data_IF_647869906333
#
_entry.id   IF_647869906333
#
_cell.length_a   1.000
_cell.length_b   1.000
_cell.length_c   1.000
_cell.angle_alpha   90.00
_cell.angle_beta   90.00
_cell.angle_gamma   90.00
#
_symmetry.space_group_name_H-M   'P 1'
#
loop_
_entity.id
_entity.type
_entity.pdbx_description
1 polymer ?
#
# COMPACT_ATOMS: atom_id res chain seq x y z
N UNK A 1 -19.77 -23.47 -10.75
CA UNK A 1 -18.95 -23.35 -9.46
C UNK A 1 -18.50 -21.21 -9.61
N UNK A 2 -19.49 -20.95 -8.61
CA UNK A 2 -19.11 -19.31 -8.25
C UNK A 2 -17.77 -19.30 -8.10
N UNK A 3 -17.17 -18.63 -8.75
CA UNK A 3 -15.85 -18.13 -8.87
C UNK A 3 -15.29 -17.07 -7.48
N UNK A 4 -14.34 -17.53 -6.45
CA UNK A 4 -13.88 -16.89 -5.62
C UNK A 4 -13.42 -15.53 -6.01
N UNK A 5 -13.91 -14.70 -5.35
CA UNK A 5 -13.79 -13.38 -5.13
C UNK A 5 -12.34 -12.89 -5.05
N UNK A 6 -11.41 -12.27 -6.12
CA UNK A 6 -10.25 -12.02 -6.28
C UNK A 6 -9.88 -10.59 -5.12
N UNK A 7 -8.71 -10.64 -4.44
CA UNK A 7 -8.68 -9.06 -3.31
C UNK A 7 -7.15 -8.81 -4.33
N UNK A 8 -7.10 -7.87 -4.66
CA UNK A 8 -5.71 -7.36 -5.05
C UNK A 8 -4.93 -6.31 -4.25
N UNK A 9 -3.60 -6.50 -4.34
CA UNK A 9 -2.35 -5.75 -4.02
C UNK A 9 -3.19 -4.27 -4.09
N UNK A 10 -2.28 -3.27 -3.47
CA UNK A 10 -2.35 -1.80 -3.27
C UNK A 10 -1.00 -1.02 -3.40
N UNK A 11 -0.89 0.01 -3.94
CA UNK A 11 -0.04 0.76 -3.59
C UNK A 11 -0.46 2.15 -3.30
N UNK A 12 0.45 2.76 -2.08
CA UNK A 12 0.55 3.99 -1.96
C UNK A 12 1.09 5.16 -2.43
N UNK A 13 0.54 5.39 -3.38
CA UNK A 13 0.61 6.17 -4.29
C UNK A 13 1.70 7.40 -4.11
N UNK A 14 1.18 8.24 -2.23
CA UNK A 14 1.94 9.36 -1.34
C UNK A 14 1.17 9.30 -0.08
N UNK A 15 2.18 9.66 0.89
CA UNK A 15 1.28 9.42 2.07
C UNK A 15 2.49 9.52 3.17
N UNK A 16 3.20 8.77 2.48
CA UNK A 16 4.24 7.54 2.88
C UNK A 16 4.99 8.34 4.49
N UNK A 17 4.68 7.87 6.03
CA UNK A 17 5.42 8.83 6.69
C UNK A 17 4.16 10.33 7.34
N UNK A 18 4.10 11.05 5.95
CA UNK A 18 3.08 11.97 6.33
C UNK A 18 1.80 11.69 6.90
N UNK A 19 0.87 11.11 6.57
CA UNK A 19 -0.26 10.10 7.46
C UNK A 19 -0.44 10.47 8.78
N UNK A 20 0.80 10.07 9.61
CA UNK A 20 0.96 10.08 10.71
C UNK A 20 0.70 11.61 11.25
N UNK A 21 1.09 12.79 10.87
CA UNK A 21 1.31 14.05 10.85
C UNK A 21 0.20 14.57 10.05
N UNK A 22 -0.67 14.04 10.00
CA UNK A 22 -2.27 14.38 9.45
C UNK A 22 -1.91 15.64 7.51
N UNK A 23 -0.96 14.72 7.08
CA UNK A 23 -0.45 14.63 5.62
C UNK A 23 -1.89 13.82 4.36
N UNK A 24 -1.81 14.34 3.37
CA UNK A 24 -2.71 13.58 2.51
C UNK A 24 -1.69 12.09 2.48
N UNK A 25 -2.82 11.67 1.80
CA UNK A 25 -2.34 10.14 1.48
C UNK A 25 -3.51 9.72 0.08
N UNK A 26 -2.67 9.49 -1.24
CA UNK A 26 -3.08 8.52 -1.85
C UNK A 26 -2.98 7.27 -2.32
N UNK A 27 -4.34 6.33 -2.63
CA UNK A 27 -3.52 4.94 -2.42
C UNK A 27 -4.74 4.19 -3.61
N UNK A 28 -4.04 3.39 -4.51
CA UNK A 28 -4.80 2.91 -5.31
C UNK A 28 -4.84 1.11 -5.47
N UNK A 29 -5.56 0.41 -6.02
CA UNK A 29 -5.51 -1.05 -6.29
C UNK A 29 -4.25 -0.91 -7.02
N UNK A 30 -4.05 -2.31 -6.70
CA UNK A 30 -2.69 -2.93 -7.86
C UNK A 30 -2.99 -4.51 -8.16
N UNK A 31 -3.73 -4.09 -9.38
CA UNK A 31 -3.99 -5.35 -10.09
C UNK A 31 -3.37 -5.96 -10.22
N UNK A 32 -2.21 -5.82 -10.64
CA UNK A 32 -0.99 -7.10 -11.02
C UNK A 32 -0.89 -8.45 -9.92
N UNK A 33 -1.33 -7.67 -8.38
CA UNK A 33 -0.86 -8.73 -7.67
C UNK A 33 -2.46 -9.55 -6.95
N UNK A 34 -2.97 -10.35 -6.76
CA UNK A 34 -3.87 -10.60 -6.18
C UNK A 34 -3.72 -11.66 -5.75
N UNK A 35 -4.76 -11.84 -4.17
CA UNK A 35 -5.12 -13.60 -3.75
C UNK A 35 -6.53 -13.65 -3.98
N UNK A 36 -6.80 -15.20 -3.28
CA UNK A 36 -7.71 -15.70 -3.57
C UNK A 36 -8.06 -16.71 -2.21
N UNK A 37 -8.71 -17.36 -2.16
CA UNK A 37 -9.18 -18.45 -0.79
C UNK A 37 -9.27 -19.55 -1.84
N UNK A 38 -8.65 -20.40 -1.76
CA UNK A 38 -8.58 -21.93 -1.81
C UNK A 38 -8.76 -22.99 -1.37
N UNK A 39 -8.85 -24.27 -1.90
CA UNK A 39 -9.27 -25.69 -1.01
C UNK A 39 -8.07 -26.68 -1.79
N UNK A 40 -7.43 -27.56 -1.29
CA UNK A 40 -6.98 -28.40 -1.22
C UNK A 40 -6.53 -29.15 0.00
N UNK A 41 -7.16 -30.45 -0.76
CA UNK A 41 -7.11 -31.54 0.63
C UNK A 41 -5.36 -32.23 0.43
N UNK A 42 -4.73 -32.00 -0.55
CA UNK A 42 -3.68 -33.11 -0.42
C UNK A 42 -2.58 -31.55 -0.41
N UNK A 43 -2.04 -30.47 0.98
CA UNK A 43 -1.46 -29.23 0.99
C UNK A 43 -0.30 -29.07 0.70
N UNK A 44 0.23 -28.70 -0.21
CA UNK A 44 1.75 -28.66 0.03
C UNK A 44 2.35 -28.09 1.07
N UNK A 45 3.40 -27.85 1.18
CA UNK A 45 4.28 -26.78 2.65
C UNK A 45 3.70 -25.46 2.63
N UNK A 46 3.77 -25.02 1.78
CA UNK A 46 3.34 -23.46 1.52
C UNK A 46 1.89 -23.29 1.93
N UNK A 47 1.03 -23.92 1.35
CA UNK A 47 -0.53 -24.33 1.66
C UNK A 47 -1.16 -24.44 2.70
N UNK A 48 -0.19 -25.71 3.79
CA UNK A 48 -0.19 -25.43 5.03
C UNK A 48 0.33 -25.05 5.82
N UNK A 49 1.13 -24.20 5.86
CA UNK A 49 1.59 -22.97 6.11
C UNK A 49 0.27 -21.99 6.39
N UNK A 50 0.00 -21.40 4.89
CA UNK A 50 -1.58 -20.36 4.76
C UNK A 50 -2.16 -20.94 5.82
N UNK A 51 -3.20 -22.17 5.48
CA UNK A 51 -3.60 -22.77 6.37
C UNK A 51 -3.35 -22.61 7.88
N UNK A 52 -2.20 -23.12 8.84
CA UNK A 52 -1.88 -23.03 9.89
C UNK A 52 -1.76 -21.33 10.20
N UNK A 53 -1.71 -20.21 9.33
CA UNK A 53 -1.69 -19.12 9.70
C UNK A 53 -3.04 -18.49 9.61
N UNK A 54 -3.84 -19.31 8.71
CA UNK A 54 -5.15 -18.57 9.09
C UNK A 54 -6.11 -19.29 10.37
N UNK A 55 -5.63 -20.35 11.31
CA UNK A 55 -6.39 -20.85 11.96
C UNK A 55 -5.91 -19.96 13.15
N UNK A 56 -4.25 -19.41 13.26
CA UNK A 56 -3.84 -18.10 13.87
C UNK A 56 -4.60 -17.25 14.23
N UNK A 57 -5.00 -16.54 13.09
CA UNK A 57 -5.59 -15.53 13.04
C UNK A 57 -7.10 -15.61 13.32
N UNK A 58 -7.81 -16.73 12.90
CA UNK A 58 -9.09 -17.10 13.30
C UNK A 58 -9.44 -17.19 14.59
N UNK A 59 -8.14 -17.74 15.51
CA UNK A 59 -7.91 -17.50 16.91
C UNK A 59 -8.04 -16.17 17.83
N UNK A 60 -7.11 -14.92 16.91
CA UNK A 60 -7.30 -13.84 17.33
C UNK A 60 -8.64 -13.36 17.14
N UNK A 61 -9.21 -13.41 16.10
CA UNK A 61 -10.34 -12.93 15.43
C UNK A 61 -11.66 -13.00 16.75
N UNK A 62 -11.32 -14.25 17.32
CA UNK A 62 -12.71 -14.91 18.18
C UNK A 62 -12.11 -14.57 19.49
N UNK A 63 -11.25 -13.53 19.78
CA UNK A 63 -10.87 -13.26 21.22
C UNK A 63 -11.89 -11.74 21.65
N UNK A 64 -12.49 -11.01 20.22
CA UNK A 64 -12.44 -10.04 20.45
C UNK A 64 -13.40 -9.31 19.39
N UNK A 65 -15.18 -9.77 19.71
CA UNK A 65 -15.88 -9.54 18.32
C UNK A 65 -16.72 -8.06 18.44
N UNK A 66 -16.21 -7.44 19.17
CA UNK A 66 -16.92 -5.65 19.57
C UNK A 66 -17.18 -5.19 18.70
N UNK A 67 -16.11 -5.61 17.55
CA UNK A 67 -16.67 -4.65 16.40
C UNK A 67 -17.01 -5.01 14.78
N UNK A 68 -17.38 -6.60 14.74
CA UNK A 68 -17.86 -7.06 13.66
C UNK A 68 -17.71 -9.00 14.62
N UNK A 69 -19.14 -9.52 13.88
CA UNK A 69 -19.45 -10.88 14.04
C UNK A 69 -19.18 -11.64 12.62
N UNK A 70 -18.25 -13.05 13.32
CA UNK A 70 -17.63 -13.73 12.34
C UNK A 70 -18.65 -14.89 12.22
N UNK A 71 -18.81 -15.47 11.13
CA UNK A 71 -19.64 -16.93 11.24
C UNK A 71 -18.58 -18.14 11.28
N UNK A 72 -17.64 -17.98 12.30
CA UNK A 72 -16.60 -18.60 12.97
C UNK A 72 -16.88 -20.67 12.87
N UNK A 73 -18.28 -21.01 12.63
CA UNK A 73 -18.40 -22.19 12.39
C UNK A 73 -18.10 -22.55 10.82
N UNK A 74 -18.22 -21.74 9.84
CA UNK A 74 -17.96 -22.03 8.47
C UNK A 74 -16.68 -21.75 8.16
N UNK A 75 -15.90 -20.63 8.80
CA UNK A 75 -14.56 -20.72 8.84
C UNK A 75 -14.08 -22.38 9.39
N UNK A 76 -14.54 -22.56 10.61
CA UNK A 76 -13.60 -23.97 11.17
C UNK A 76 -13.78 -24.95 10.23
N UNK A 77 -15.10 -24.99 9.18
CA UNK A 77 -15.67 -26.18 8.55
C UNK A 77 -14.39 -26.08 7.29
N UNK A 78 -14.25 -24.90 6.69
CA UNK A 78 -13.37 -24.30 5.51
C UNK A 78 -11.79 -24.55 5.48
N UNK A 79 -11.38 -24.40 7.09
CA UNK A 79 -10.01 -24.67 7.60
C UNK A 79 -9.68 -26.40 7.53
N UNK A 80 -10.95 -26.95 7.82
CA UNK A 80 -10.72 -28.67 7.84
C UNK A 80 -10.99 -29.20 6.60
N UNK A 81 -11.56 -28.31 5.65
CA UNK A 81 -11.27 -28.73 4.33
C UNK A 81 -10.26 -28.67 3.52
N UNK A 82 -9.15 -27.78 4.11
CA UNK A 82 -7.98 -27.43 3.46
C UNK A 82 -7.87 -26.21 2.68
N UNK A 83 -8.45 -24.88 3.58
CA UNK A 83 -8.94 -23.77 3.06
C UNK A 83 -7.38 -23.13 2.86
N UNK A 84 -6.79 -22.61 2.12
CA UNK A 84 -5.73 -22.01 2.34
C UNK A 84 -5.74 -20.30 1.20
N UNK A 85 -5.12 -19.49 1.82
CA UNK A 85 -4.84 -18.15 0.89
C UNK A 85 -3.59 -17.71 -0.21
N UNK A 86 -4.12 -18.61 -1.65
CA UNK A 86 -3.34 -18.47 -2.54
C UNK A 86 -3.20 -16.71 -3.22
N UNK A 87 -1.97 -16.45 -3.17
CA UNK A 87 -1.83 -14.93 -3.27
C UNK A 87 -0.03 -14.83 -4.02
N UNK A 88 -0.09 -14.36 -4.62
CA UNK A 88 0.83 -13.85 -5.68
C UNK A 88 1.35 -12.37 -4.99
N UNK A 89 0.54 -11.23 -4.55
CA UNK A 89 1.72 -10.61 -3.64
C UNK A 89 2.60 -10.29 -2.64
N UNK A 90 3.43 -10.14 -2.76
CA UNK A 90 5.03 -10.42 -2.14
C UNK A 90 4.75 -9.85 -0.86
N UNK A 91 5.05 -10.50 0.13
CA UNK A 91 5.31 -10.07 1.62
C UNK A 91 6.46 -9.28 1.58
N UNK A 92 6.05 -7.72 2.57
CA UNK A 92 7.47 -7.45 3.10
C UNK A 92 7.23 -6.07 1.54
N UNK A 93 7.14 -6.06 1.10
CA UNK A 93 7.31 -5.27 -0.18
C UNK A 93 5.79 -4.02 -0.14
N UNK A 94 5.24 -3.53 1.09
CA UNK A 94 4.91 -2.80 1.08
C UNK A 94 3.56 -2.58 -0.28
N UNK A 95 2.93 -3.83 -0.54
CA UNK A 95 1.70 -3.80 -1.67
C UNK A 95 0.50 -4.34 -1.23
N UNK A 96 0.25 -4.58 0.16
CA UNK A 96 -0.61 -5.07 0.96
C UNK A 96 -1.43 -6.26 0.85
N UNK A 97 -0.32 -7.47 1.20
CA UNK A 97 -0.30 -8.58 1.11
C UNK A 97 -1.19 -8.99 2.69
N UNK A 98 -0.97 -8.41 3.59
CA UNK A 98 -1.81 -8.82 4.90
C UNK A 98 -3.19 -7.77 4.84
N UNK A 99 -3.20 -6.78 3.63
CA UNK A 99 -4.83 -6.37 3.93
C UNK A 99 -5.67 -7.13 2.58
N UNK A 100 -4.90 -7.81 1.91
CA UNK A 100 -5.98 -8.20 1.05
C UNK A 100 -5.94 -9.41 1.41
N UNK A 101 -5.17 -10.30 2.63
CA UNK A 101 -6.14 -11.38 3.63
C UNK A 101 -6.85 -11.20 4.48
N UNK A 102 -6.58 -10.03 5.03
CA UNK A 102 -7.91 -9.34 5.60
C UNK A 102 -9.12 -9.37 5.22
N UNK A 103 -9.20 -8.55 3.98
CA UNK A 103 -9.99 -8.01 2.80
C UNK A 103 -10.94 -9.35 2.55
N UNK A 104 -10.09 -10.51 2.50
CA UNK A 104 -10.57 -11.82 2.20
C UNK A 104 -11.46 -12.21 3.27
N UNK A 105 -11.29 -12.18 4.44
CA UNK A 105 -11.89 -13.08 5.62
C UNK A 105 -12.53 -11.90 6.02
N UNK A 106 -12.88 -10.94 6.06
CA UNK A 106 -13.76 -10.29 6.05
C UNK A 106 -14.85 -10.64 5.03
N UNK A 107 -14.78 -10.09 3.93
CA UNK A 107 -15.80 -10.70 2.60
C UNK A 107 -16.26 -11.85 2.61
N UNK A 108 -15.39 -13.28 3.16
CA UNK A 108 -16.15 -14.54 3.26
C UNK A 108 -17.11 -15.00 4.40
N UNK A 109 -16.38 -14.39 5.56
CA UNK A 109 -16.94 -14.61 7.24
C UNK A 109 -17.50 -13.52 7.80
N UNK A 110 -17.87 -12.34 7.48
CA UNK A 110 -18.49 -11.41 8.10
C UNK A 110 -19.51 -11.50 8.18
N UNK A 111 -20.67 -11.56 9.08
CA UNK A 111 -22.30 -11.76 9.32
C UNK A 111 -22.71 -10.56 8.71
N UNK A 112 -22.40 -9.44 9.00
CA UNK A 112 -22.94 -8.31 8.84
C UNK A 112 -22.30 -7.24 8.12
N UNK A 113 -21.89 -7.71 6.72
CA UNK A 113 -20.95 -6.86 6.12
C UNK A 113 -21.86 -5.21 6.19
N UNK A 114 -21.01 -4.40 6.06
CA UNK A 114 -20.96 -2.90 5.86
C UNK A 114 -21.15 -2.71 4.37
N UNK A 115 -22.46 -2.55 4.27
CA UNK A 115 -23.01 -2.36 2.37
C UNK A 115 -21.95 -1.12 1.86
N UNK A 116 -21.04 -1.56 0.90
CA UNK A 116 -20.05 -0.54 0.60
C UNK A 116 -20.79 0.35 -1.03
N UNK A 117 -21.54 1.33 -0.35
CA UNK A 117 -22.18 2.13 -1.29
C UNK A 117 -20.63 3.03 -1.56
N UNK A 118 -19.72 3.38 -2.73
CA UNK A 118 -18.68 3.90 -2.63
C UNK A 118 -18.77 5.79 -2.54
N UNK A 119 -20.28 6.01 -2.11
CA UNK A 119 -20.21 7.38 -1.91
C UNK A 119 -20.58 7.68 -0.53
N UNK A 120 -20.71 6.97 0.25
CA UNK A 120 -20.96 6.97 1.67
C UNK A 120 -19.55 7.09 2.73
N UNK A 121 -18.74 8.07 2.90
CA UNK A 121 -17.82 8.17 3.72
C UNK A 121 -17.85 7.69 5.12
N UNK A 122 -19.24 7.70 5.51
CA UNK A 122 -19.39 7.03 6.87
C UNK A 122 -19.04 5.68 6.84
N UNK A 123 -19.65 4.77 5.50
CA UNK A 123 -19.14 3.29 5.77
C UNK A 123 -18.15 3.24 5.54
N UNK A 124 -17.23 3.64 4.73
CA UNK A 124 -15.92 3.70 4.65
C UNK A 124 -14.70 3.81 5.74
N UNK A 125 -15.23 4.59 7.08
CA UNK A 125 -14.94 5.05 8.04
C UNK A 125 -15.34 3.75 8.97
N UNK A 126 -15.89 3.18 9.18
CA UNK A 126 -16.77 2.42 9.86
C UNK A 126 -16.06 1.26 9.44
N UNK A 127 -15.68 0.59 7.94
CA UNK A 127 -15.25 -0.42 7.41
C UNK A 127 -13.33 0.16 7.76
N UNK A 128 -12.91 0.83 7.74
CA UNK A 128 -12.14 1.27 7.83
C UNK A 128 -11.17 0.92 9.67
N UNK A 129 -12.13 0.98 10.54
CA UNK A 129 -12.29 0.93 11.68
C UNK A 129 -12.46 -0.91 12.41
N UNK A 130 -13.59 -1.80 11.59
CA UNK A 130 -13.23 -2.87 11.37
C UNK A 130 -11.96 -3.31 11.05
N UNK A 131 -11.09 -3.02 9.76
CA UNK A 131 -10.14 -3.32 9.13
C UNK A 131 -8.48 -3.14 9.72
N UNK A 132 -8.87 -2.04 11.00
CA UNK A 132 -7.89 -1.32 11.27
C UNK A 132 -7.61 -2.51 12.86
N UNK A 133 -8.24 -2.81 13.60
CA UNK A 133 -8.60 -3.91 14.28
C UNK A 133 -8.11 -5.14 13.62
N UNK A 134 -8.74 -5.79 12.83
CA UNK A 134 -8.21 -7.18 11.91
C UNK A 134 -6.44 -7.03 11.96
N UNK A 135 -6.48 -6.51 11.08
CA UNK A 135 -4.87 -5.99 10.64
C UNK A 135 -3.77 -5.71 12.10
N UNK A 136 -4.40 -5.24 12.72
CA UNK A 136 -3.54 -5.26 14.38
C UNK A 136 -2.99 -6.55 14.62
N UNK A 137 -3.25 -7.91 13.97
CA UNK A 137 -2.74 -9.13 14.10
C UNK A 137 -1.32 -9.28 13.89
N UNK A 138 -1.27 -8.46 12.32
CA UNK A 138 -0.05 -8.74 11.48
C UNK A 138 1.29 -7.86 12.25
N UNK A 139 0.77 -6.34 12.72
CA UNK A 139 1.35 -5.30 12.91
C UNK A 139 1.70 -4.94 13.89
N UNK A 140 0.69 -5.57 15.22
CA UNK A 140 0.09 -4.73 16.61
C UNK A 140 -0.48 -3.87 16.00
N UNK A 141 -0.43 -2.43 15.87
CA UNK A 141 -0.95 -1.48 15.50
C UNK A 141 -1.33 -1.35 13.76
N UNK A 142 -2.27 -1.08 13.60
CA UNK A 142 -3.04 -0.58 12.08
C UNK A 142 -3.63 0.03 11.46
N UNK A 143 -3.79 1.09 10.63
CA UNK A 143 -5.05 2.35 10.30
C UNK A 143 -5.52 1.32 9.87
N UNK A 144 -5.92 0.46 8.98
CA UNK A 144 -7.27 -0.47 8.08
C UNK A 144 -7.38 0.38 6.80
N UNK A 145 -6.39 1.07 6.12
CA UNK A 145 -6.31 1.88 5.36
C UNK A 145 -5.96 0.74 4.14
N UNK A 146 -4.90 -0.27 4.61
CA UNK A 146 -4.31 -1.28 2.94
C UNK A 146 -6.13 -2.06 2.98
N UNK A 147 -6.25 -2.58 4.35
CA UNK A 147 -6.99 -3.92 3.79
C UNK A 147 -8.70 -3.10 3.44
N UNK A 148 -8.88 -2.21 3.74
CA UNK A 148 -10.12 -1.15 3.37
C UNK A 148 -9.65 -0.93 1.83
N UNK A 149 -9.01 -0.86 0.67
CA UNK A 149 -7.99 -0.73 -0.53
C UNK A 149 -8.48 -2.29 -0.90
N UNK A 150 -7.79 -3.11 -0.62
CA UNK A 150 -7.78 -4.08 -1.28
C UNK A 150 -9.36 -4.85 -0.83
N UNK A 151 -9.85 -4.44 -0.24
CA UNK A 151 -12.03 -4.64 -0.20
C UNK A 151 -12.13 -3.86 -1.01
N UNK A 152 -12.24 -2.65 -1.16
CA UNK A 152 -12.93 -1.89 -2.01
C UNK A 152 -12.80 -2.03 -3.68
N UNK A 153 -11.15 -2.08 -3.86
CA UNK A 153 -11.24 -2.61 -5.29
C UNK A 153 -10.73 -0.66 -5.54
N UNK A 154 -10.78 0.46 -4.74
CA UNK A 154 -11.06 1.54 -5.59
C UNK A 154 -9.62 2.46 -4.81
N UNK A 155 -9.74 3.63 -6.11
CA UNK A 155 -8.70 4.77 -5.13
C UNK A 155 -9.17 5.37 -4.04
N UNK A 156 -8.32 5.46 -2.97
CA UNK A 156 -8.71 6.41 -2.12
C UNK A 156 -7.84 7.30 -1.46
N UNK A 157 -8.82 8.69 -1.79
CA UNK A 157 -7.65 9.83 -1.33
C UNK A 157 -7.75 9.99 0.51
N UNK A 158 -7.07 9.87 1.25
CA UNK A 158 -7.10 10.03 2.29
C UNK A 158 -6.55 11.94 3.10
N UNK A 159 -7.30 12.60 3.42
CA UNK A 159 -7.47 14.07 3.58
C UNK A 159 -6.58 14.43 4.55
N UNK A 160 -7.40 13.72 5.55
CA UNK A 160 -6.69 13.61 7.22
C UNK A 160 -7.27 12.28 8.05
N UNK A 161 -6.58 12.22 9.13
CA UNK A 161 -6.79 10.82 10.23
C UNK A 161 -8.29 9.97 9.64
N UNK A 162 -9.38 11.20 10.17
CA UNK A 162 -11.18 10.84 9.82
C UNK A 162 -11.61 11.10 8.69
N UNK A 163 -10.71 11.73 7.59
CA UNK A 163 -11.14 12.23 6.49
C UNK A 163 -10.60 11.51 5.34
N UNK A 164 -11.65 10.22 5.12
CA UNK A 164 -10.79 9.61 3.92
C UNK A 164 -12.27 9.48 3.03
N UNK A 165 -12.05 9.10 1.76
CA UNK A 165 -13.47 8.80 0.80
C UNK A 165 -12.71 8.37 -0.53
N UNK A 166 -13.20 7.60 -1.57
CA UNK A 166 -13.05 7.12 -3.27
C UNK A 166 -12.72 8.54 -3.98
N UNK A 167 -12.38 8.33 -4.79
CA UNK A 167 -11.56 9.15 -5.44
C UNK A 167 -11.16 8.79 -7.10
N UNK A 168 -12.04 9.51 -8.23
CA UNK A 168 -11.59 9.57 -9.39
C UNK A 168 -10.25 9.49 -9.86
N UNK A 169 -9.26 9.09 -10.56
CA UNK A 169 -8.11 9.02 -11.12
C UNK A 169 -8.51 9.37 -12.69
N UNK A 170 -7.43 10.11 -13.29
CA UNK A 170 -7.43 10.29 -14.65
C UNK A 170 -6.87 9.04 -15.24
N UNK A 171 -8.09 8.48 -16.37
CA UNK A 171 -7.81 7.45 -17.04
C UNK A 171 -5.68 6.84 -17.44
N UNK A 172 -5.66 5.55 -17.11
CA UNK A 172 -4.38 5.50 -17.48
C UNK A 172 -4.15 5.01 -19.08
N UNK A 173 -3.28 6.04 -19.48
CA UNK A 173 -3.20 6.19 -21.05
C UNK A 173 -1.77 4.70 -21.30
N UNK A 174 -2.37 3.87 -21.96
CA UNK A 174 -2.47 2.27 -22.17
C UNK A 174 -0.69 2.76 -23.19
N UNK A 175 -0.74 4.35 -23.90
CA UNK A 175 0.36 4.72 -25.10
C UNK A 175 0.70 5.91 -24.82
N UNK A 176 0.22 6.15 -23.24
CA UNK A 176 1.02 7.49 -23.02
C UNK A 176 3.40 7.29 -22.06
N UNK A 177 3.63 8.00 -22.75
CA UNK A 177 5.09 8.29 -22.74
C UNK A 177 5.38 8.38 -20.95
N UNK A 178 4.56 8.73 -20.57
CA UNK A 178 4.91 9.31 -19.16
C UNK A 178 4.47 7.88 -18.03
N UNK A 179 5.16 6.99 -16.90
CA UNK A 179 4.81 6.60 -16.34
C UNK A 179 4.94 6.47 -14.83
N UNK A 180 3.98 6.05 -13.84
CA UNK A 180 4.83 5.39 -12.37
C UNK A 180 4.94 3.63 -12.22
N UNK A 181 6.21 3.90 -11.79
CA UNK A 181 6.66 2.31 -11.30
C UNK A 181 7.67 2.10 -10.57
N UNK A 182 7.13 0.79 -10.33
CA UNK A 182 7.92 0.34 -9.05
C UNK A 182 8.96 -0.40 -9.25
N UNK A 183 10.33 -0.12 -8.64
CA UNK A 183 11.75 -0.73 -8.76
C UNK A 183 12.01 -1.79 -7.21
N UNK A 184 11.99 -3.22 -7.73
CA UNK A 184 12.53 -3.72 -7.04
C UNK A 184 13.60 -4.08 -6.08
N UNK A 185 13.95 -3.70 -4.65
CA UNK A 185 15.54 -3.80 -4.17
C UNK A 185 16.36 -5.02 -3.96
N UNK A 186 15.14 -5.77 -4.12
CA UNK A 186 16.20 -6.94 -4.07
C UNK A 186 15.53 -8.40 -2.78
N UNK A 187 15.00 -7.16 -1.93
CA UNK A 187 14.40 -7.86 -0.34
C UNK A 187 13.32 -7.73 -0.30
N UNK A 188 12.85 -7.71 1.05
CA UNK A 188 11.41 -7.62 1.72
C UNK A 188 12.11 -6.43 2.57
N UNK A 189 11.22 -5.19 2.91
CA UNK A 189 11.25 -4.21 4.04
C UNK A 189 10.93 -4.32 5.17
N UNK A 190 11.58 -4.25 6.42
CA UNK A 190 10.81 -4.03 7.72
C UNK A 190 10.01 -2.89 7.91
N UNK A 191 8.74 -2.85 8.19
CA UNK A 191 8.38 -1.54 8.54
C UNK A 191 8.71 -1.22 10.10
N UNK A 192 8.87 -1.72 11.03
CA UNK A 192 8.10 -1.44 12.05
C UNK A 192 10.14 -0.89 12.73
N UNK A 193 11.18 -1.28 12.49
CA UNK A 193 12.28 -0.31 12.64
C UNK A 193 12.32 1.09 11.93
N UNK A 194 12.15 0.86 10.47
CA UNK A 194 11.84 1.97 9.94
C UNK A 194 10.93 3.32 10.27
N UNK A 195 9.86 2.80 10.92
CA UNK A 195 9.21 3.85 11.70
C UNK A 195 9.61 4.06 13.00
N UNK A 196 10.08 3.29 13.91
CA UNK A 196 10.85 3.88 14.95
C UNK A 196 12.14 4.78 14.33
N UNK A 197 12.79 4.78 13.36
CA UNK A 197 13.84 5.57 13.39
C UNK A 197 12.93 6.85 12.94
N UNK A 198 11.65 6.61 12.29
CA UNK A 198 10.90 8.19 11.60
C UNK A 198 10.56 8.78 13.04
N UNK A 199 9.79 7.66 14.00
CA UNK A 199 9.95 8.54 15.11
C UNK A 199 10.44 8.80 16.28
N UNK A 200 12.28 8.84 16.01
CA UNK A 200 12.87 9.20 16.88
C UNK A 200 13.29 10.16 16.11
N UNK A 201 13.55 10.59 14.59
CA UNK A 201 13.74 11.79 13.96
C UNK A 201 12.79 12.87 14.54
N UNK A 202 11.31 12.64 14.82
CA UNK A 202 10.44 13.60 14.76
C UNK A 202 10.70 14.23 16.25
N UNK A 203 11.82 13.70 17.31
CA UNK A 203 12.04 14.38 18.15
C UNK A 203 13.02 15.74 17.96
N UNK A 204 13.46 15.69 16.83
CA UNK A 204 14.54 17.00 16.48
C UNK A 204 13.66 17.83 15.96
N UNK A 205 13.61 18.96 16.20
CA UNK A 205 13.14 20.39 16.30
C UNK A 205 13.15 20.58 14.49
N UNK A 206 14.46 20.54 13.85
CA UNK A 206 15.22 20.38 12.85
C UNK A 206 14.07 20.23 11.65
N UNK A 207 14.19 18.48 12.10
CA UNK A 207 13.26 17.63 11.18
C UNK A 207 12.05 17.26 11.25
N UNK A 208 11.18 18.11 12.24
CA UNK A 208 9.95 18.45 12.29
C UNK A 208 9.28 20.06 11.63
N UNK A 209 10.63 20.63 10.94
CA UNK A 209 10.05 21.68 10.79
C UNK A 209 10.00 21.89 9.36
N UNK A 210 11.14 20.46 8.30
CA UNK A 210 11.35 20.08 7.54
C UNK A 210 10.04 19.44 7.04
N UNK A 211 9.72 18.49 7.64
CA UNK A 211 8.37 17.57 7.19
C UNK A 211 7.12 18.48 7.35
N UNK A 212 7.01 19.65 8.59
CA UNK A 212 6.21 20.00 7.64
C UNK A 212 5.72 21.35 6.67
N UNK A 213 6.87 22.14 6.83
CA UNK A 213 6.61 22.96 5.37
C UNK A 213 7.23 22.80 4.28
N UNK A 214 8.02 21.38 4.13
CA UNK A 214 8.48 20.66 2.74
C UNK A 214 8.15 19.60 2.33
N UNK A 215 8.22 18.62 3.28
CA UNK A 215 7.57 17.17 3.31
C UNK A 215 6.13 17.05 2.50
N UNK A 216 5.10 17.53 3.83
CA UNK A 216 3.87 17.43 3.68
C UNK A 216 3.03 18.63 2.58
N UNK A 217 3.93 19.48 2.46
CA UNK A 217 3.83 20.48 1.23
C UNK A 217 3.49 20.40 0.10
N UNK A 218 4.71 19.20 -0.69
CA UNK A 218 5.45 19.01 -1.57
C UNK A 218 4.57 17.63 -2.19
N UNK A 219 4.32 16.86 -0.74
CA UNK A 219 3.24 15.20 -1.12
C UNK A 219 2.12 16.17 -1.52
N UNK A 220 1.37 16.93 -0.61
CA UNK A 220 0.11 17.31 -1.08
C UNK A 220 -0.33 17.78 -2.12
N UNK A 221 1.17 18.38 -2.76
CA UNK A 221 1.16 19.42 -4.30
C UNK A 221 0.58 18.20 -5.08
N UNK A 222 1.16 16.96 -5.07
CA UNK A 222 1.72 16.28 -5.90
C UNK A 222 0.23 15.42 -5.56
N UNK A 223 -0.33 14.92 -4.67
CA UNK A 223 -1.80 14.17 -4.53
C UNK A 223 -2.59 15.01 -5.39
N UNK A 224 -3.03 16.87 -5.30
CA UNK A 224 -3.67 17.54 -5.92
C UNK A 224 -3.30 17.65 -7.40
N UNK A 225 -2.57 17.39 -7.70
CA UNK A 225 -1.77 17.41 -9.47
C UNK A 225 -2.41 16.37 -9.84
N UNK A 226 -1.74 15.22 -9.44
CA UNK A 226 -2.07 13.53 -9.87
C UNK A 226 -3.33 13.55 -9.75
N UNK A 227 -4.06 13.65 -8.87
CA UNK A 227 -5.80 13.49 -9.21
C UNK A 227 -6.59 14.49 -10.27
N UNK A 228 -5.89 16.00 -10.20
CA UNK A 228 -6.22 16.82 -11.73
C UNK A 228 -5.88 16.18 -12.83
N UNK A 229 -4.57 15.44 -13.25
CA UNK A 229 -4.01 14.76 -14.40
C UNK A 229 -3.42 16.55 -14.70
N UNK A 230 -2.67 17.25 -13.97
CA UNK A 230 -1.95 17.96 -13.90
C UNK A 230 -0.44 17.78 -13.85
N UNK A 231 0.58 17.28 -15.15
CA UNK A 231 1.08 16.99 -15.34
C UNK A 231 2.24 18.01 -14.89
N UNK A 232 2.51 19.38 -15.41
CA UNK A 232 3.48 20.49 -14.94
C UNK A 232 3.75 20.24 -13.78
N UNK A 233 2.40 20.51 -12.96
CA UNK A 233 2.47 20.81 -11.24
C UNK A 233 2.82 19.84 -10.68
N UNK A 234 2.18 18.39 -11.22
CA UNK A 234 3.00 17.21 -10.28
C UNK A 234 4.70 17.11 -10.13
N UNK A 235 5.32 16.87 -11.51
CA UNK A 235 6.54 16.73 -12.03
C UNK A 235 7.12 17.83 -11.42
N UNK A 236 7.38 19.25 -11.00
CA UNK A 236 7.64 20.09 -10.35
C UNK A 236 7.55 19.58 -8.90
N UNK A 237 6.27 19.29 -8.26
CA UNK A 237 6.37 19.19 -6.55
C UNK A 237 7.28 17.47 -7.05
N UNK A 238 7.32 16.65 -7.21
CA UNK A 238 7.85 15.48 -7.09
C UNK A 238 9.72 15.88 -7.11
N UNK A 239 9.73 16.34 -8.12
CA UNK A 239 11.23 16.85 -7.89
C UNK A 239 11.58 17.32 -6.34
N UNK A 240 11.16 17.97 -5.46
CA UNK A 240 11.09 18.78 -4.82
C UNK A 240 11.11 17.75 -3.49
N UNK A 241 9.59 16.98 -3.84
CA UNK A 241 9.26 15.58 -2.85
C UNK A 241 10.63 14.76 -2.74
N UNK A 242 11.71 14.55 -4.26
CA UNK A 242 12.17 13.63 -3.66
C UNK A 242 13.28 13.97 -3.15
N UNK A 243 14.05 15.48 -3.67
CA UNK A 243 15.10 16.09 -3.02
C UNK A 243 15.30 15.69 -1.71
N UNK A 244 13.77 16.10 -0.82
CA UNK A 244 13.67 16.17 0.91
C UNK A 244 13.83 14.69 1.02
N UNK A 245 13.09 13.77 0.16
CA UNK A 245 13.43 12.72 0.79
C UNK A 245 14.67 11.95 0.62
N UNK A 246 15.67 12.16 -0.30
CA UNK A 246 16.96 11.88 -0.57
C UNK A 246 17.89 12.83 0.46
N UNK A 247 17.25 13.71 1.21
CA UNK A 247 18.36 14.34 2.23
C UNK A 247 18.03 13.91 3.44
N UNK A 248 16.71 13.69 3.89
CA UNK A 248 16.64 13.51 5.17
C UNK A 248 16.11 12.45 5.49
N UNK A 249 15.44 11.35 4.60
CA UNK A 249 15.21 9.64 5.10
C UNK A 249 16.12 8.76 4.14
N UNK A 250 17.62 8.92 4.64
CA UNK A 250 18.69 8.32 4.15
C UNK A 250 18.69 7.07 4.56
N UNK A 251 18.38 6.39 6.05
CA UNK A 251 18.53 5.27 6.63
C UNK A 251 16.90 3.95 5.87
N UNK A 252 15.79 4.81 5.07
CA UNK A 252 14.57 4.97 4.52
C UNK A 252 15.10 4.12 3.27
N UNK A 253 15.77 4.97 2.78
CA UNK A 253 15.92 4.55 1.04
C UNK A 253 16.80 3.18 1.35
N UNK A 254 16.36 2.33 0.37
CA UNK A 254 17.02 0.82 0.33
C UNK A 254 18.52 1.15 -0.36
N UNK A 255 19.64 0.16 0.44
CA UNK A 255 20.66 0.32 -0.28
C UNK A 255 21.17 -0.03 -1.09
N UNK A 256 21.95 0.75 -2.61
CA UNK A 256 22.31 0.78 -3.48
C UNK A 256 21.20 1.89 -4.64
N UNK A 257 20.32 2.41 -3.80
CA UNK A 257 19.15 3.26 -4.75
C UNK A 257 19.81 4.86 -4.38
N UNK A 258 20.63 5.17 -3.31
CA UNK A 258 21.16 5.96 -3.71
C UNK A 258 21.41 6.97 -4.60
N UNK A 259 22.45 6.09 -5.62
CA UNK A 259 23.28 7.27 -6.55
C UNK A 259 22.32 6.94 -7.99
N UNK A 260 21.42 6.03 -8.14
CA UNK A 260 20.04 6.04 -8.77
C UNK A 260 19.07 7.01 -8.65
N UNK A 261 18.98 7.57 -7.40
CA UNK A 261 17.88 8.64 -6.79
C UNK A 261 18.90 10.06 -7.21
N UNK A 262 20.22 10.25 -6.66
CA UNK A 262 21.04 11.55 -7.59
C UNK A 262 20.77 11.21 -8.91
N UNK A 263 21.14 10.27 -9.80
CA UNK A 263 20.87 10.66 -11.07
C UNK A 263 19.49 10.94 -11.25
N UNK A 264 18.56 10.49 -11.08
CA UNK A 264 17.37 11.16 -11.65
C UNK A 264 17.05 12.55 -11.38
N UNK A 265 17.48 12.72 -10.17
CA UNK A 265 17.63 14.29 -9.75
C UNK A 265 18.47 15.24 -10.44
N UNK A 266 19.46 14.91 -10.55
CA UNK A 266 20.68 15.69 -11.87
C UNK A 266 20.12 15.78 -13.34
N UNK A 267 19.36 14.68 -13.47
CA UNK A 267 19.30 14.47 -15.15
C UNK A 267 18.12 14.76 -15.47
N UNK A 268 17.33 15.43 -14.49
CA UNK A 268 15.53 15.73 -14.17
C UNK A 268 14.40 14.65 -15.37
N UNK A 269 15.09 13.10 -15.65
CA UNK A 269 14.78 12.21 -16.48
C UNK A 269 13.46 11.50 -15.35
N UNK A 270 13.89 11.30 -14.27
CA UNK A 270 12.98 10.54 -13.28
C UNK A 270 13.19 11.08 -12.02
N UNK A 271 11.98 10.46 -11.14
CA UNK A 271 12.21 11.07 -9.35
C UNK A 271 11.37 10.42 -8.66
N UNK A 272 12.39 9.23 -7.60
CA UNK A 272 12.34 8.22 -7.08
C UNK A 272 11.43 8.46 -6.28
N UNK A 273 10.90 7.86 -4.56
CA UNK A 273 10.64 8.00 -3.91
C UNK A 273 9.85 6.81 -2.82
N UNK A 274 9.81 6.67 -2.06
CA UNK A 274 9.82 5.44 -1.06
C UNK A 274 8.27 5.05 -1.52
N UNK A 275 8.60 3.67 -1.26
CA UNK A 275 7.00 2.82 -1.40
C UNK A 275 6.69 2.25 -0.43
N UNK A 276 5.91 2.25 0.67
CA UNK A 276 5.42 1.73 2.10
C UNK A 276 6.61 2.64 3.10
N UNK A 277 7.25 2.13 3.87
CA UNK A 277 8.25 2.36 4.51
C UNK A 277 9.86 2.32 4.54
N UNK A 278 9.92 1.95 3.09
CA UNK A 278 11.29 1.73 3.01
C UNK A 278 11.85 0.20 3.56
N UNK A 279 13.44 0.86 3.67
CA UNK A 279 14.20 -0.22 4.31
C UNK A 279 14.75 -1.26 3.10
N UNK A 280 13.68 -1.56 2.18
CA UNK A 280 13.55 -2.75 1.12
C UNK A 280 12.23 -2.95 0.41
N UNK A 281 12.08 -3.93 -0.05
CA UNK A 281 10.49 -4.04 -0.76
C UNK A 281 10.88 -3.23 -2.28
N UNK A 282 9.40 -2.30 -2.70
CA UNK A 282 9.72 -1.89 -3.80
C UNK A 282 9.65 0.14 -3.53
N UNK A 283 10.76 0.12 -4.56
CA UNK A 283 11.34 2.14 -4.91
C UNK A 283 10.57 2.12 -6.13
N UNK A 284 9.75 3.27 -5.82
CA UNK A 284 8.36 4.16 -6.38
C UNK A 284 9.45 5.15 -7.39
N UNK A 285 8.89 5.46 -9.19
CA UNK A 285 9.24 6.19 -9.50
C UNK A 285 8.82 7.12 -10.39
N UNK A 286 9.02 7.64 -10.87
CA UNK A 286 7.71 8.73 -11.63
C UNK A 286 8.84 9.45 -12.95
N UNK A 287 8.61 9.49 -14.08
CA UNK A 287 9.01 9.67 -15.46
C UNK A 287 7.75 10.55 -16.03
N UNK A 288 8.08 11.00 -17.02
CA UNK A 288 7.87 11.90 -18.44
C UNK A 288 7.70 10.86 -19.10
N UNK A 289 8.83 10.17 -19.53
CA UNK A 289 8.82 9.70 -20.88
C UNK A 289 9.21 7.80 -20.31
N UNK A 290 8.85 6.98 -19.67
CA UNK A 290 9.70 5.50 -19.73
C UNK A 290 10.62 5.16 -20.56
N UNK A 291 10.01 5.28 -21.76
CA UNK A 291 11.07 4.55 -22.64
C UNK A 291 12.53 5.40 -22.90
N UNK A 292 12.38 6.30 -22.81
CA UNK A 292 13.91 6.86 -22.61
C UNK A 292 14.78 6.34 -21.22
N UNK A 293 14.05 6.02 -20.39
CA UNK A 293 14.78 6.03 -19.06
C UNK A 293 14.46 3.88 -18.42
N UNK A 294 13.69 3.27 -19.03
CA UNK A 294 13.43 2.18 -18.66
C UNK A 294 14.90 1.27 -18.73
N UNK A 295 15.75 1.50 -19.75
CA UNK A 295 16.95 0.84 -19.81
C UNK A 295 17.90 1.06 -18.25
N UNK A 296 17.65 1.83 -17.86
CA UNK A 296 18.52 2.31 -16.44
C UNK A 296 18.04 1.26 -15.54
N UNK A 297 17.11 0.92 -15.58
CA UNK A 297 16.35 -0.35 -14.22
C UNK A 297 16.69 -1.46 -14.60
N UNK A 298 16.57 -1.90 -15.89
CA UNK A 298 17.01 -3.35 -15.72
C UNK A 298 17.38 -4.17 -14.67
N UNK A 299 18.02 -3.74 -13.77
CA UNK A 299 18.67 -4.69 -12.95
C UNK A 299 17.45 -4.58 -12.08
N UNK A 300 16.63 -3.85 -11.78
CA UNK A 300 15.46 -3.88 -10.46
C UNK A 300 13.83 -4.12 -11.13
N UNK A 301 14.25 -4.84 -11.88
CA UNK A 301 12.99 -5.72 -12.56
C UNK A 301 11.55 -4.64 -12.60
N UNK A 302 11.66 -3.53 -13.01
CA UNK A 302 10.96 -2.56 -13.26
C UNK A 302 9.74 -3.12 -13.63
N UNK A 303 8.23 -2.22 -12.87
CA UNK A 303 6.96 -2.77 -12.92
C UNK A 303 6.10 -1.45 -13.31
N UNK A 304 5.99 -1.28 -14.36
CA UNK A 304 4.52 0.03 -14.71
C UNK A 304 3.23 -0.27 -13.69
N UNK A 305 2.97 0.66 -13.42
CA UNK A 305 1.97 0.45 -12.55
C UNK A 305 0.83 1.49 -12.82
N UNK A 306 1.22 2.60 -13.81
CA UNK A 306 0.17 3.31 -14.37
C UNK A 306 0.95 4.41 -15.46
N UNK A 307 0.21 5.23 -16.21
CA UNK A 307 0.63 5.42 -17.30
C UNK A 307 -0.16 6.80 -17.76
N UNK A 308 -0.09 8.03 -17.84
CA UNK A 308 -0.22 9.46 -18.48
C UNK A 308 0.24 9.75 -19.22
#
# INVERSE_FOLDING_TARGET
MEKNPLFYGKVLLFGEYGIINDSMGLSIPHTYYKGAFQFSSEQNPEQEKSNTNLRKFAQYLHQDEALCSFNFEQLERDLNDGLFFDSSIPQGFGVGSSGALVAAIYDRYCTQKISTSPEKAKDIKALKQIFSWMESYFHGKSSGIDPTICYLGLPLLIKSKDNLGTVELPASQVEGSGAVFLLNSGGPGETQPMVEIFMDKLKEKGFRKMLKHQFIKYNNACIKAFVKGDRNPLFKNLKKLSTVVLDNFDPMIPEGFHDLWREGLENEEYYLKLCGSGGGGFVMGFTRDYDKVKSKFEGYSPEVIYRF
#
